data_IF_063322257998
#
_entry.id   IF_063322257998
#
_cell.length_a   1.000
_cell.length_b   1.000
_cell.length_c   1.000
_cell.angle_alpha   90.00
_cell.angle_beta   90.00
_cell.angle_gamma   90.00
#
_symmetry.space_group_name_H-M   'P 1'
#
loop_
_entity.id
_entity.type
_entity.pdbx_description
1 polymer ?
#
# COMPACT_ATOMS: atom_id res chain seq x y z
N UNK A 1 -14.45 12.70 2.37
CA UNK A 1 -12.97 12.74 3.34
C UNK A 1 -12.68 14.29 3.15
N UNK A 2 -12.04 14.77 4.51
CA UNK A 2 -11.55 16.47 4.44
C UNK A 2 -10.27 16.16 3.61
N UNK A 3 -9.79 17.36 2.92
CA UNK A 3 -9.04 17.28 1.66
C UNK A 3 -7.79 17.55 3.03
N UNK A 4 -6.27 17.10 2.97
CA UNK A 4 -5.42 16.64 3.77
C UNK A 4 -5.83 16.05 4.59
N UNK A 5 -6.56 15.18 4.59
CA UNK A 5 -6.57 13.66 5.72
C UNK A 5 -5.65 12.81 6.05
N UNK A 6 -4.81 12.56 7.05
CA UNK A 6 -3.90 11.77 7.15
C UNK A 6 -4.53 10.56 7.35
N UNK A 7 -4.13 9.49 6.16
CA UNK A 7 -4.91 8.02 6.64
C UNK A 7 -3.66 6.93 6.19
N UNK A 8 -4.04 5.70 6.94
CA UNK A 8 -2.90 4.69 6.34
C UNK A 8 -3.94 3.55 6.10
N UNK A 9 -2.98 3.28 4.74
CA UNK A 9 -4.00 1.60 4.29
C UNK A 9 -3.59 0.52 5.17
N UNK A 10 -4.48 0.10 5.69
CA UNK A 10 -4.61 -1.86 5.82
C UNK A 10 -5.30 -2.31 4.90
N UNK A 11 -4.30 -3.26 4.97
CA UNK A 11 -5.05 -4.70 4.08
C UNK A 11 -4.13 -6.31 4.77
N UNK A 12 -4.75 -7.32 4.54
CA UNK A 12 -4.39 -8.29 4.95
C UNK A 12 -3.26 -9.21 4.10
N UNK A 13 -3.10 -8.75 3.04
CA UNK A 13 -2.73 -9.54 1.70
C UNK A 13 -1.43 -8.21 0.75
N UNK A 14 -0.30 -8.29 0.34
CA UNK A 14 -0.08 -7.36 -0.85
C UNK A 14 0.24 -8.49 -1.82
N UNK A 15 -0.29 -8.80 -2.62
CA UNK A 15 0.63 -9.75 -3.60
C UNK A 15 0.91 -8.93 -5.04
N UNK A 16 0.09 -8.65 -6.18
CA UNK A 16 0.48 -8.21 -7.08
C UNK A 16 0.12 -6.79 -6.83
N UNK A 17 -0.55 -6.08 -5.85
CA UNK A 17 -0.30 -4.69 -5.63
C UNK A 17 -1.18 -3.78 -6.60
N UNK A 18 -1.81 -4.29 -7.59
CA UNK A 18 -2.81 -3.36 -8.12
C UNK A 18 -4.05 -3.07 -7.67
N UNK A 19 -4.64 -4.03 -6.81
CA UNK A 19 -5.74 -3.61 -5.48
C UNK A 19 -5.33 -2.35 -4.95
N UNK A 20 -4.50 -2.54 -4.54
CA UNK A 20 -3.88 -1.48 -2.89
C UNK A 20 -3.52 -0.23 -4.15
N UNK A 21 -2.66 0.14 -4.82
CA UNK A 21 -1.73 0.60 -5.86
C UNK A 21 -3.02 1.83 -6.02
N UNK A 22 -4.11 0.87 -6.69
CA UNK A 22 -5.36 1.49 -6.87
C UNK A 22 -6.34 2.44 -5.81
N UNK A 23 -6.16 1.59 -4.55
CA UNK A 23 -6.58 2.06 -3.35
C UNK A 23 -5.77 3.58 -2.89
N UNK A 24 -4.63 3.44 -3.37
CA UNK A 24 -3.73 4.56 -2.52
C UNK A 24 -3.91 6.01 -4.37
N UNK A 25 -3.91 4.97 -4.81
CA UNK A 25 -4.43 6.61 -6.40
C UNK A 25 -5.27 7.00 -5.92
N UNK A 26 -6.61 6.54 -5.73
CA UNK A 26 -7.93 7.04 -5.21
C UNK A 26 -7.88 7.86 -4.06
N UNK A 27 -7.02 7.80 -3.40
CA UNK A 27 -7.05 8.10 -1.55
C UNK A 27 -6.64 9.68 -1.71
N UNK A 28 -5.71 10.04 -3.01
CA UNK A 28 -4.52 10.62 -3.29
C UNK A 28 -5.48 11.53 -3.99
N UNK A 29 -6.56 11.06 -4.71
CA UNK A 29 -7.25 12.41 -5.81
C UNK A 29 -8.08 13.22 -5.17
N UNK A 30 -8.66 12.30 -3.80
CA UNK A 30 -9.44 12.61 -2.64
C UNK A 30 -8.84 13.76 -1.87
N UNK A 31 -7.72 13.57 -2.03
CA UNK A 31 -6.53 15.12 -1.56
C UNK A 31 -6.33 14.17 -0.06
N UNK A 32 -6.52 12.67 0.40
CA UNK A 32 -5.84 12.54 1.53
C UNK A 32 -5.00 12.38 1.14
N UNK A 33 -4.03 12.65 2.46
CA UNK A 33 -2.49 12.09 3.06
C UNK A 33 -1.86 10.82 3.07
N UNK A 34 -1.76 10.04 2.20
CA UNK A 34 -1.55 8.24 2.81
C UNK A 34 -0.12 8.36 3.23
N UNK A 35 0.14 8.14 4.64
CA UNK A 35 1.09 8.14 5.32
C UNK A 35 1.85 6.63 5.29
N UNK A 36 0.97 5.42 4.92
CA UNK A 36 1.55 4.43 4.75
C UNK A 36 0.73 3.60 4.84
N UNK A 37 1.45 2.48 3.82
CA UNK A 37 0.17 1.31 3.57
C UNK A 37 1.04 -0.18 4.53
N UNK A 38 -0.11 -0.78 5.41
CA UNK A 38 0.13 -1.52 6.16
C UNK A 38 -0.32 -2.84 5.75
N UNK A 39 0.26 -3.88 5.44
CA UNK A 39 -0.27 -5.39 5.23
C UNK A 39 0.64 -6.43 6.55
N UNK A 40 -0.01 -7.26 6.25
CA UNK A 40 0.19 -8.33 6.77
C UNK A 40 0.78 -9.36 6.67
N UNK A 41 0.68 -9.77 5.28
CA UNK A 41 1.58 -10.88 4.71
C UNK A 41 1.96 -10.07 3.47
N UNK A 42 3.24 -10.17 3.23
CA UNK A 42 3.67 -9.69 1.82
C UNK A 42 4.26 -10.69 0.76
N UNK A 43 3.63 -10.38 -0.61
CA UNK A 43 4.31 -11.65 -1.32
C UNK A 43 5.26 -10.98 -2.32
N UNK A 44 6.83 -10.73 -1.82
CA UNK A 44 7.92 -9.85 -2.59
C UNK A 44 8.07 -9.94 -4.42
N UNK A 45 7.89 -11.48 -4.46
CA UNK A 45 7.99 -11.88 -5.72
C UNK A 45 7.07 -11.31 -6.73
N UNK A 46 6.56 -10.83 -6.35
CA UNK A 46 4.78 -10.33 -7.10
C UNK A 46 4.93 -8.86 -7.63
N UNK A 47 5.84 -8.15 -6.78
CA UNK A 47 6.01 -6.67 -7.10
C UNK A 47 5.37 -5.60 -6.52
N UNK A 48 4.28 -6.10 -5.50
CA UNK A 48 2.99 -4.83 -5.34
C UNK A 48 3.51 -4.27 -4.30
N UNK A 49 4.72 -4.46 -3.22
CA UNK A 49 5.09 -3.33 -2.56
C UNK A 49 5.95 -2.20 -3.41
N UNK A 50 6.59 -2.55 -4.25
CA UNK A 50 7.50 -1.99 -4.90
C UNK A 50 6.51 -0.84 -5.90
N UNK A 51 5.06 -1.29 -6.37
CA UNK A 51 3.91 -0.61 -6.65
C UNK A 51 3.43 0.48 -5.81
N UNK A 52 3.74 0.16 -4.96
CA UNK A 52 3.13 1.28 -3.37
C UNK A 52 3.93 2.05 -3.63
N UNK A 53 5.36 2.07 -2.89
CA UNK A 53 6.67 2.73 -3.14
C UNK A 53 6.61 3.49 -4.00
N UNK A 54 6.90 3.74 -4.86
CA UNK A 54 6.96 4.26 -5.94
C UNK A 54 5.65 5.31 -6.05
N UNK A 55 4.42 5.56 -5.30
CA UNK A 55 3.65 6.60 -5.26
C UNK A 55 4.22 7.11 -4.04
N UNK A 56 5.21 6.97 -3.69
CA UNK A 56 5.63 7.63 -2.05
C UNK A 56 5.26 7.28 -0.89
N UNK A 57 4.48 6.30 -1.30
CA UNK A 57 4.08 5.84 -0.01
C UNK A 57 5.01 4.70 1.02
N UNK A 58 5.50 4.60 2.40
CA UNK A 58 5.92 3.56 3.09
C UNK A 58 5.14 2.30 2.98
N UNK A 59 5.80 1.32 3.01
CA UNK A 59 5.20 -0.24 2.82
C UNK A 59 5.41 -0.79 4.61
N UNK A 60 4.79 -0.95 5.01
CA UNK A 60 4.91 -1.73 6.08
C UNK A 60 4.09 -3.56 6.24
N UNK A 61 5.16 -4.33 6.48
CA UNK A 61 4.63 -5.82 6.81
C UNK A 61 4.62 -6.32 7.85
N UNK A 62 4.10 -6.80 8.41
CA UNK A 62 4.46 -8.00 9.60
C UNK A 62 5.03 -9.12 9.62
N UNK A 63 4.57 -10.10 8.49
CA UNK A 63 5.11 -11.53 7.66
C UNK A 63 5.49 -11.42 6.04
N UNK A 64 6.94 -11.33 5.76
CA UNK A 64 6.79 -11.12 4.60
C UNK A 64 7.43 -12.79 3.73
N UNK A 65 6.72 -13.09 2.66
CA UNK A 65 7.42 -14.67 2.37
C UNK A 65 8.09 -14.54 0.71
N UNK A 66 9.45 -14.94 1.23
CA UNK A 66 10.18 -15.00 -0.35
C UNK A 66 10.19 -16.09 -1.11
N UNK A 67 9.30 -15.74 -2.08
CA UNK A 67 9.13 -17.28 -2.79
C UNK A 67 9.82 -18.22 -2.92
N UNK A 68 9.97 -19.11 -2.31
CA UNK A 68 10.60 -20.16 -2.56
C UNK A 68 10.21 -21.59 -1.59
#
# INVERSE_FOLDING_TARGET
MVKGEKVILVDDLIATGGTAEGAVKLLKQQGADVLAACFIIDLPELGGAEKIRKLGVPVRTLVSFEGH
#
